data_IF_610416695204
#
_entry.id   IF_610416695204
#
_cell.length_a   1.000
_cell.length_b   1.000
_cell.length_c   1.000
_cell.angle_alpha   90.00
_cell.angle_beta   90.00
_cell.angle_gamma   90.00
#
_symmetry.space_group_name_H-M   'P 1'
#
loop_
_entity.id
_entity.type
_entity.pdbx_description
1 polymer ?
#
# COMPACT_ATOMS: atom_id res chain seq x y z
N UNK A 1 39.16 2.26 1.64
CA UNK A 1 39.14 1.95 0.45
C UNK A 1 40.00 2.47 -0.29
N UNK A 2 39.97 3.70 -0.38
CA UNK A 2 41.06 4.06 -1.56
C UNK A 2 42.77 3.63 -1.47
N UNK A 3 42.80 2.27 -1.92
CA UNK A 3 44.16 1.64 -2.19
C UNK A 3 44.10 0.61 -3.74
N UNK A 4 42.78 -0.08 -4.08
CA UNK A 4 43.01 -0.49 -4.89
C UNK A 4 42.41 0.52 -6.27
N UNK A 5 43.85 0.06 -7.09
CA UNK A 5 44.27 0.78 -8.29
C UNK A 5 43.04 0.04 -9.54
N UNK A 6 42.60 -0.65 -8.72
CA UNK A 6 41.68 -1.45 -9.91
C UNK A 6 40.19 -1.24 -9.79
N UNK A 7 39.66 -1.06 -10.98
CA UNK A 7 38.39 -0.75 -10.95
C UNK A 7 37.34 -1.98 -10.85
N UNK A 8 37.97 -3.32 -11.48
CA UNK A 8 37.17 -4.70 -11.10
C UNK A 8 37.45 -4.61 -9.60
N UNK A 9 38.85 -4.23 -8.82
CA UNK A 9 38.65 -4.68 -7.70
C UNK A 9 37.40 -4.00 -6.49
N UNK A 10 37.61 -3.03 -6.87
CA UNK A 10 36.31 -1.61 -6.23
C UNK A 10 34.94 -2.62 -6.94
N UNK A 11 34.85 -3.05 -7.48
CA UNK A 11 33.73 -3.53 -7.91
C UNK A 11 32.73 -4.54 -7.85
N UNK A 12 34.14 -5.58 -7.61
CA UNK A 12 34.01 -6.70 -6.61
C UNK A 12 34.04 -6.66 -4.80
N UNK A 13 34.46 -5.67 -4.24
CA UNK A 13 34.38 -5.47 -3.14
C UNK A 13 33.02 -4.83 -2.33
N UNK A 14 32.65 -4.23 -3.47
CA UNK A 14 30.85 -3.23 -3.55
C UNK A 14 30.07 -4.33 -3.66
N UNK A 15 30.17 -5.76 -4.54
CA UNK A 15 29.17 -6.57 -5.12
C UNK A 15 29.15 -7.60 -4.00
N UNK A 16 30.80 -7.77 -3.47
CA UNK A 16 30.80 -8.80 -1.77
C UNK A 16 30.15 -7.91 -0.45
N UNK A 17 30.21 -7.02 -0.83
CA UNK A 17 29.42 -6.49 0.85
C UNK A 17 28.27 -6.35 0.39
N UNK A 18 27.57 -5.61 -0.51
CA UNK A 18 25.95 -6.30 -0.96
C UNK A 18 25.82 -7.36 -0.66
N UNK A 19 26.28 -8.57 -1.08
CA UNK A 19 26.32 -10.39 -0.91
C UNK A 19 26.25 -10.47 0.57
N UNK A 20 27.53 -9.66 1.76
CA UNK A 20 27.76 -10.40 2.60
C UNK A 20 26.18 -9.66 3.91
N UNK A 21 25.76 -7.98 3.21
CA UNK A 21 24.51 -7.58 4.10
C UNK A 21 23.30 -8.34 3.43
N UNK A 22 23.33 -8.45 2.52
CA UNK A 22 22.27 -9.37 1.95
C UNK A 22 21.89 -10.77 2.61
N UNK A 23 23.09 -11.19 3.02
CA UNK A 23 23.43 -13.01 3.29
C UNK A 23 22.97 -12.41 4.85
N UNK A 24 23.05 -11.31 5.99
CA UNK A 24 22.79 -11.04 6.96
C UNK A 24 21.37 -10.92 7.21
N UNK A 25 20.86 -10.46 6.48
CA UNK A 25 19.25 -9.92 6.03
C UNK A 25 18.71 -11.23 6.18
N UNK A 26 19.03 -11.73 4.97
CA UNK A 26 18.22 -13.42 5.24
C UNK A 26 18.55 -14.26 6.42
N UNK A 27 19.89 -14.29 7.30
CA UNK A 27 19.73 -14.81 8.34
C UNK A 27 19.27 -14.13 9.53
N UNK A 28 18.94 -13.07 9.42
CA UNK A 28 17.65 -12.38 10.65
C UNK A 28 16.39 -12.43 10.04
N UNK A 29 16.31 -12.57 9.08
CA UNK A 29 14.85 -13.11 8.68
C UNK A 29 14.56 -14.63 8.88
N UNK A 30 15.42 -15.33 8.51
CA UNK A 30 15.78 -16.75 9.07
C UNK A 30 15.59 -17.11 10.15
N UNK A 31 15.98 -16.47 11.10
CA UNK A 31 16.07 -16.42 12.97
C UNK A 31 15.02 -16.04 13.19
N UNK A 32 14.49 -15.09 12.87
CA UNK A 32 12.85 -14.51 13.09
C UNK A 32 11.56 -15.47 12.70
N UNK A 33 11.78 -16.44 11.32
CA UNK A 33 11.36 -16.88 11.36
C UNK A 33 11.24 -18.75 12.16
N UNK A 34 12.57 -18.80 12.20
CA UNK A 34 12.34 -20.00 13.26
C UNK A 34 11.88 -19.80 14.54
N UNK A 35 12.44 -18.84 15.09
CA UNK A 35 11.50 -18.29 16.43
C UNK A 35 10.46 -18.07 16.19
N UNK A 36 9.51 -17.80 15.00
CA UNK A 36 8.13 -18.00 14.98
C UNK A 36 7.72 -19.28 15.04
N UNK A 37 8.27 -20.29 14.49
CA UNK A 37 7.94 -21.27 13.95
C UNK A 37 8.17 -22.10 15.64
N UNK A 38 9.34 -21.84 16.19
CA UNK A 38 9.17 -22.43 17.47
C UNK A 38 8.49 -22.25 18.21
N UNK A 39 7.79 -21.06 18.50
CA UNK A 39 6.60 -20.28 19.43
C UNK A 39 5.57 -20.95 19.23
N UNK A 40 5.30 -21.43 17.79
CA UNK A 40 4.00 -22.02 17.15
C UNK A 40 4.09 -23.53 17.74
N UNK A 41 5.22 -24.12 17.46
CA UNK A 41 5.69 -25.53 18.49
C UNK A 41 5.39 -25.91 19.98
N UNK A 42 5.93 -24.20 20.57
CA UNK A 42 5.47 -24.55 21.61
C UNK A 42 4.11 -23.95 22.62
N UNK A 43 3.34 -23.75 21.67
CA UNK A 43 1.48 -23.48 21.52
C UNK A 43 0.66 -25.04 21.91
N UNK A 44 1.65 -25.56 22.51
CA UNK A 44 0.61 -26.83 22.78
C UNK A 44 1.28 -27.61 24.41
N UNK A 45 1.06 -26.71 25.52
CA UNK A 45 0.65 -27.53 26.69
C UNK A 45 0.63 -26.15 27.82
N UNK A 46 -1.00 -25.81 28.02
CA UNK A 46 -1.44 -25.27 29.32
C UNK A 46 -2.63 -25.79 29.50
N UNK A 47 -2.94 -26.74 30.06
CA UNK A 47 -4.37 -27.56 30.51
C UNK A 47 -4.33 -29.28 30.64
N UNK A 48 -3.83 -29.24 31.79
CA UNK A 48 -3.69 -30.71 32.55
C UNK A 48 -4.67 -30.24 33.53
N UNK A 49 -5.85 -30.84 33.39
CA UNK A 49 -6.81 -31.61 34.10
C UNK A 49 -7.67 -32.87 33.95
N UNK A 50 -6.68 -34.22 34.20
CA UNK A 50 -7.50 -35.84 34.25
C UNK A 50 -8.15 -35.82 35.06
N UNK A 51 -9.25 -37.28 35.00
CA UNK A 51 -9.74 -38.32 35.78
C UNK A 51 -11.17 -37.56 36.52
N UNK A 52 -12.82 -38.23 35.41
CA UNK A 52 -13.44 -39.23 35.85
C UNK A 52 -13.82 -40.16 34.99
N UNK A 53 -13.63 -41.36 35.17
CA UNK A 53 -14.49 -42.46 34.42
C UNK A 53 -15.75 -42.76 34.51
N UNK A 54 -16.53 -44.03 33.27
CA UNK A 54 -17.00 -43.96 33.09
C UNK A 54 -18.05 -45.57 33.58
N UNK A 55 -19.61 -44.94 33.23
CA UNK A 55 -20.64 -46.05 32.58
C UNK A 55 -22.14 -45.78 32.38
N UNK A 56 -21.96 -46.70 31.61
CA UNK A 56 -23.30 -46.89 30.82
C UNK A 56 -24.81 -47.35 31.49
N UNK A 57 -25.89 -47.21 30.81
CA UNK A 57 -27.45 -48.37 31.03
C UNK A 57 -28.20 -47.53 31.94
N UNK A 58 -29.25 -47.17 31.18
CA UNK A 58 -31.02 -48.07 30.58
C UNK A 58 -32.04 -46.68 30.54
N UNK A 59 -32.31 -46.72 29.23
CA UNK A 59 -33.93 -46.78 28.76
C UNK A 59 -34.64 -46.18 29.72
N UNK A 60 -36.04 -45.18 28.86
CA UNK A 60 -37.16 -45.32 28.15
C UNK A 60 -37.97 -44.40 27.49
N UNK A 61 -38.81 -44.85 26.95
CA UNK A 61 -39.43 -44.03 26.42
C UNK A 61 -39.99 -42.86 26.38
N UNK A 62 -40.50 -42.11 24.96
CA UNK A 62 -41.67 -41.87 24.07
C UNK A 62 -42.35 -41.45 22.73
N UNK A 63 -42.59 -41.58 21.78
CA UNK A 63 -43.49 -41.01 20.38
C UNK A 63 -43.67 -39.58 20.38
N UNK A 64 -43.52 -38.98 18.67
CA UNK A 64 -44.48 -38.63 17.85
C UNK A 64 -44.80 -37.09 18.10
N UNK A 65 -45.22 -36.60 16.78
CA UNK A 65 -45.71 -35.50 16.19
C UNK A 65 -45.16 -34.00 15.92
N UNK A 66 -44.33 -33.12 14.61
CA UNK A 66 -45.11 -33.28 13.49
C UNK A 66 -46.35 -32.47 14.08
N UNK A 67 -46.25 -31.02 13.57
CA UNK A 67 -46.98 -30.07 12.77
C UNK A 67 -46.47 -29.11 12.00
N UNK A 68 -47.02 -28.86 10.62
CA UNK A 68 -46.65 -27.89 9.43
C UNK A 68 -48.17 -27.02 9.01
N UNK A 69 -47.21 -25.77 8.74
CA UNK A 69 -48.20 -24.91 7.82
C UNK A 69 -49.35 -24.04 8.48
N UNK A 70 -50.14 -22.79 7.39
CA UNK A 70 -49.87 -22.24 6.07
C UNK A 70 -49.95 -21.11 5.55
N UNK A 71 -49.84 -21.34 4.53
CA UNK A 71 -49.97 -20.08 3.03
C UNK A 71 -51.09 -19.45 3.07
N UNK A 72 -51.55 -17.92 2.39
CA UNK A 72 -52.19 -17.84 1.27
C UNK A 72 -52.29 -16.42 0.64
N UNK A 73 -52.19 -16.25 -0.70
CA UNK A 73 -52.99 -15.14 -1.00
C UNK A 73 -54.14 -14.90 -1.35
N UNK A 74 -54.69 -13.99 -1.68
CA UNK A 74 -54.77 -13.43 -3.50
C UNK A 74 -55.02 -12.00 -3.88
N UNK A 75 -55.05 -12.39 -5.29
CA UNK A 75 -55.17 -11.40 -6.25
C UNK A 75 -56.01 -10.69 -7.03
N UNK A 76 -55.67 -9.50 -7.60
CA UNK A 76 -56.89 -8.05 -8.20
C UNK A 76 -56.15 -7.69 -9.48
N UNK A 77 -56.90 -7.58 -10.68
CA UNK A 77 -56.49 -6.84 -11.97
C UNK A 77 -56.77 -5.75 -12.59
N UNK A 78 -56.15 -5.10 -13.47
CA UNK A 78 -56.59 -4.01 -14.51
C UNK A 78 -57.48 -2.61 -14.54
N UNK A 79 -56.60 -2.09 -15.57
CA UNK A 79 -57.58 -0.99 -16.33
C UNK A 79 -57.56 0.57 -15.86
N UNK A 80 -56.32 1.53 -17.14
CA UNK A 80 -56.64 2.16 -17.74
C UNK A 80 -57.86 3.40 -17.29
N UNK A 81 -57.58 4.36 -16.98
CA UNK A 81 -57.81 6.13 -18.48
C UNK A 81 -57.37 7.23 -17.79
N UNK A 82 -57.49 7.92 -19.03
CA UNK A 82 -57.06 9.66 -19.13
C UNK A 82 -57.86 10.49 -18.58
N UNK A 83 -57.53 11.66 -18.54
CA UNK A 83 -57.69 12.97 -18.21
C UNK A 83 -56.64 14.08 -17.93
N UNK A 84 -56.12 14.73 -18.85
CA UNK A 84 -55.74 16.33 -18.70
C UNK A 84 -56.61 17.24 -18.69
N UNK A 85 -55.45 18.16 -17.88
CA UNK A 85 -56.05 20.01 -18.51
C UNK A 85 -54.65 20.79 -18.50
N UNK A 86 -54.76 21.45 -19.09
CA UNK A 86 -53.18 22.16 -19.45
C UNK A 86 -53.38 24.30 -19.12
N UNK A 87 -51.81 24.47 -18.85
CA UNK A 87 -51.52 25.74 -19.32
C UNK A 87 -50.27 25.76 -19.06
N UNK A 88 -49.52 26.74 -19.60
CA UNK A 88 -48.58 27.31 -20.48
C UNK A 88 -47.08 27.76 -20.44
N UNK A 89 -46.16 27.76 -21.61
CA UNK A 89 -44.43 27.93 -21.34
C UNK A 89 -44.27 28.74 -21.10
N UNK A 90 -43.16 29.27 -19.96
CA UNK A 90 -42.03 30.01 -20.39
C UNK A 90 -40.62 29.65 -20.88
N UNK A 91 -40.23 30.42 -21.53
CA UNK A 91 -38.54 29.70 -21.94
C UNK A 91 -37.68 29.35 -21.28
N UNK A 92 -37.34 28.35 -21.33
CA UNK A 92 -35.46 28.17 -21.53
C UNK A 92 -34.88 28.32 -21.92
N UNK A 93 -34.30 29.47 -22.03
CA UNK A 93 -32.82 29.91 -22.83
C UNK A 93 -32.45 28.85 -22.26
N UNK A 94 -32.00 27.71 -23.12
CA UNK A 94 -30.57 26.54 -22.77
C UNK A 94 -29.47 27.62 -23.31
N UNK A 95 -28.73 28.19 -22.00
CA UNK A 95 -27.15 28.19 -22.68
C UNK A 95 -26.74 27.40 -22.84
N UNK A 96 -25.80 27.28 -24.21
CA UNK A 96 -24.76 25.82 -23.80
C UNK A 96 -23.77 26.20 -23.42
N UNK A 97 -23.25 25.47 -22.40
CA UNK A 97 -22.61 25.74 -21.73
C UNK A 97 -20.85 25.05 -22.73
N UNK A 98 -20.58 26.47 -23.10
CA UNK A 98 -19.66 25.99 -23.48
C UNK A 98 -18.32 25.02 -23.11
N UNK A 99 -17.75 24.71 -23.60
CA UNK A 99 -16.72 23.76 -23.35
C UNK A 99 -15.78 24.86 -22.23
N UNK A 100 -15.56 23.75 -21.33
CA UNK A 100 -14.41 24.73 -19.95
C UNK A 100 -13.87 23.65 -19.91
N UNK A 101 -12.57 23.50 -20.71
CA UNK A 101 -10.89 23.19 -20.66
C UNK A 101 -10.81 21.90 -20.37
N UNK A 102 -10.29 21.18 -20.51
CA UNK A 102 -9.96 19.40 -20.80
C UNK A 102 -8.33 19.88 -20.35
N UNK A 103 -8.33 20.46 -18.59
CA UNK A 103 -7.32 20.02 -17.92
C UNK A 103 -6.81 18.41 -18.19
N UNK A 104 -5.84 17.82 -17.26
CA UNK A 104 -5.31 16.69 -16.78
C UNK A 104 -6.56 16.14 -15.35
N UNK A 105 -7.20 14.69 -16.36
CA UNK A 105 -8.10 14.56 -14.89
C UNK A 105 -7.78 13.74 -13.90
N UNK A 106 -7.75 14.43 -12.51
CA UNK A 106 -7.11 14.33 -11.26
C UNK A 106 -6.63 12.99 -11.37
N UNK A 107 -7.76 12.06 -11.90
CA UNK A 107 -7.82 10.71 -11.79
C UNK A 107 -6.74 10.46 -11.98
N UNK A 108 -6.57 10.54 -13.51
CA UNK A 108 -5.76 10.25 -14.67
C UNK A 108 -3.96 10.64 -13.98
N UNK A 109 -3.72 11.77 -13.86
CA UNK A 109 -2.55 12.37 -12.81
C UNK A 109 -1.94 11.13 -11.98
N UNK A 110 -3.24 11.19 -10.94
CA UNK A 110 -2.82 10.18 -9.48
C UNK A 110 -2.59 8.72 -10.42
N UNK A 111 -3.24 8.25 -11.58
CA UNK A 111 -2.61 7.08 -11.82
C UNK A 111 -0.97 7.30 -12.49
N UNK A 112 -1.06 8.36 -13.34
CA UNK A 112 -0.06 8.59 -13.86
C UNK A 112 1.35 8.43 -13.20
N UNK A 113 1.25 9.04 -11.96
CA UNK A 113 2.28 9.36 -11.07
C UNK A 113 2.14 7.70 -10.42
N UNK A 114 1.42 6.99 -9.74
CA UNK A 114 1.58 5.79 -9.16
C UNK A 114 2.47 4.73 -10.11
N UNK A 115 1.84 5.23 -11.67
CA UNK A 115 2.34 3.92 -12.98
C UNK A 115 4.15 4.06 -12.73
N UNK A 116 4.48 5.92 -12.50
CA UNK A 116 5.84 6.09 -12.43
C UNK A 116 6.33 5.75 -11.42
N UNK A 117 5.90 5.53 -10.41
CA UNK A 117 6.60 4.84 -8.57
C UNK A 117 6.93 3.54 -8.80
N UNK A 118 5.98 2.64 -9.45
CA UNK A 118 5.80 1.30 -9.73
C UNK A 118 6.66 1.13 -10.97
N UNK A 119 7.25 1.86 -11.64
CA UNK A 119 8.28 1.88 -12.59
C UNK A 119 9.85 1.80 -12.50
N UNK A 120 9.62 2.93 -11.26
CA UNK A 120 10.69 3.36 -10.53
C UNK A 120 11.01 2.15 -9.50
N UNK A 121 10.52 1.62 -9.32
CA UNK A 121 10.66 0.89 -7.86
C UNK A 121 10.50 -0.64 -8.66
N UNK A 122 10.19 -1.42 -9.71
CA UNK A 122 10.58 -2.82 -10.24
C UNK A 122 11.66 -3.23 -9.90
N UNK A 123 12.84 -2.63 -9.88
CA UNK A 123 14.04 -3.43 -9.19
C UNK A 123 14.09 -4.12 -7.99
N UNK A 124 13.51 -3.40 -7.06
CA UNK A 124 13.84 -3.62 -5.59
C UNK A 124 12.66 -4.79 -5.00
N UNK A 125 13.87 -5.51 -4.26
CA UNK A 125 13.05 -6.62 -3.44
C UNK A 125 11.92 -5.75 -2.02
N UNK A 126 10.52 -6.66 -2.14
CA UNK A 126 10.14 -6.34 -0.58
C UNK A 126 9.52 -4.63 -1.25
N UNK A 127 9.17 -3.97 -1.96
CA UNK A 127 8.45 -3.02 -2.88
C UNK A 127 7.46 -3.36 -4.04
N UNK A 128 6.15 -3.64 -3.26
CA UNK A 128 5.08 -3.47 -4.26
C UNK A 128 3.67 -1.96 -4.27
N UNK A 129 4.11 -0.91 -5.19
CA UNK A 129 3.15 0.30 -4.85
C UNK A 129 2.08 -0.01 -5.32
N UNK A 130 0.74 -0.63 -4.81
CA UNK A 130 -0.10 -0.79 -5.01
C UNK A 130 -1.54 0.76 -5.07
N UNK A 131 -1.06 1.22 -4.17
CA UNK A 131 -1.76 2.38 -3.66
C UNK A 131 -0.78 3.61 -3.19
N UNK A 132 -1.42 4.85 -2.88
CA UNK A 132 -0.63 5.64 -2.10
C UNK A 132 -0.52 5.72 -0.59
N UNK A 133 -1.41 4.68 0.35
CA UNK A 133 -1.49 4.34 1.63
C UNK A 133 -0.61 3.04 2.16
N UNK A 134 -1.51 2.34 2.30
CA UNK A 134 -0.31 0.95 2.94
C UNK A 134 0.70 0.40 1.87
N UNK A 135 0.47 0.81 1.36
CA UNK A 135 2.20 0.10 0.51
C UNK A 135 3.41 0.91 0.84
N UNK A 136 3.05 2.14 1.66
CA UNK A 136 4.23 2.87 1.95
C UNK A 136 4.19 2.71 3.61
N UNK A 137 3.45 2.29 4.19
CA UNK A 137 3.62 1.80 5.44
C UNK A 137 5.27 1.68 6.22
N UNK A 138 5.14 1.03 5.55
CA UNK A 138 7.02 0.57 6.04
C UNK A 138 8.23 1.50 5.82
N UNK A 139 7.78 2.22 4.95
CA UNK A 139 9.33 3.16 4.46
C UNK A 139 9.50 2.81 3.32
N UNK A 140 10.04 1.52 3.15
CA UNK A 140 10.36 0.87 2.18
C UNK A 140 10.40 1.37 0.63
N UNK A 141 8.97 1.72 0.31
CA UNK A 141 8.57 2.70 -0.65
C UNK A 141 9.22 3.76 -0.80
N UNK A 142 9.29 5.03 -0.05
CA UNK A 142 9.77 5.85 -0.15
C UNK A 142 11.58 5.16 0.00
N UNK A 143 12.23 4.83 0.27
CA UNK A 143 13.42 4.50 0.30
C UNK A 143 14.17 3.95 -0.94
N UNK A 144 12.56 2.93 -1.23
CA UNK A 144 13.07 2.80 -2.82
C UNK A 144 13.40 3.41 -4.18
N UNK A 145 12.27 4.47 -3.71
CA UNK A 145 12.27 5.38 -4.84
C UNK A 145 13.05 6.37 -4.60
N UNK A 146 13.64 7.09 -3.39
CA UNK A 146 14.75 8.11 -3.13
C UNK A 146 16.43 7.76 -3.74
N UNK A 147 16.29 6.60 -3.69
CA UNK A 147 17.23 5.36 -3.30
C UNK A 147 17.72 5.43 -5.24
N UNK A 148 16.38 5.14 -5.91
CA UNK A 148 16.88 5.04 -7.43
C UNK A 148 17.46 6.41 -8.18
N UNK A 149 17.50 7.32 -7.25
CA UNK A 149 18.04 9.03 -7.63
C UNK A 149 19.01 9.37 -7.60
N UNK A 150 19.51 8.89 -6.40
CA UNK A 150 20.43 8.81 -4.99
C UNK A 150 21.18 7.28 -4.23
N UNK A 151 21.76 6.33 -5.26
CA UNK A 151 22.29 5.30 -4.80
C UNK A 151 22.94 5.22 -3.80
N UNK A 152 23.82 6.34 -3.86
CA UNK A 152 24.92 6.75 -2.80
C UNK A 152 24.14 7.19 -1.92
N UNK A 153 22.66 7.66 -1.78
CA UNK A 153 22.48 8.13 -0.47
C UNK A 153 22.90 7.17 1.08
N UNK A 154 22.13 6.62 0.54
CA UNK A 154 22.16 4.62 1.52
C UNK A 154 22.61 3.25 0.73
N UNK A 155 22.49 2.45 1.64
CA UNK A 155 22.74 1.19 0.91
C UNK A 155 21.17 0.65 0.98
N UNK A 156 20.51 0.47 -0.06
CA UNK A 156 18.54 -0.01 0.16
C UNK A 156 18.87 -1.58 0.54
N UNK A 157 19.88 -2.58 0.15
CA UNK A 157 19.62 -4.02 0.69
C UNK A 157 19.63 -4.34 1.98
N UNK A 158 20.36 -2.93 2.93
CA UNK A 158 20.30 -3.21 4.06
C UNK A 158 18.91 -2.99 5.09
N UNK A 159 18.15 -2.47 4.19
CA UNK A 159 17.26 -1.73 5.40
C UNK A 159 16.38 -2.71 5.67
N UNK A 160 15.35 -2.94 6.93
CA UNK A 160 14.68 -3.71 7.46
C UNK A 160 13.26 -3.46 7.25
N UNK A 161 12.40 -4.17 6.99
CA UNK A 161 10.88 -3.85 6.67
C UNK A 161 10.13 -3.42 8.20
N UNK A 162 10.45 -3.78 8.95
CA UNK A 162 10.51 -3.47 10.46
C UNK A 162 10.35 -2.45 11.16
N UNK A 163 12.02 -2.32 10.41
CA UNK A 163 12.45 -0.26 10.83
C UNK A 163 11.68 0.39 10.35
N UNK A 164 10.51 0.62 10.09
CA UNK A 164 9.75 1.89 9.82
C UNK A 164 10.47 3.24 10.21
N UNK A 165 11.14 3.48 11.69
CA UNK A 165 11.06 4.57 11.96
C UNK A 165 12.75 5.16 11.22
N UNK A 166 13.71 3.98 11.12
CA UNK A 166 14.95 4.54 10.09
C UNK A 166 14.56 4.51 8.51
N UNK A 167 13.82 3.85 8.38
CA UNK A 167 13.38 3.85 6.82
C UNK A 167 12.94 4.94 6.60
N UNK A 168 11.67 5.68 7.23
CA UNK A 168 11.56 6.86 7.15
C UNK A 168 12.21 7.75 7.02
N UNK A 169 12.78 8.04 8.20
CA UNK A 169 14.04 9.36 8.33
C UNK A 169 15.41 9.09 7.42
N UNK A 170 15.62 7.83 6.79
CA UNK A 170 16.56 7.64 5.83
C UNK A 170 16.01 8.55 4.28
N UNK A 171 15.12 8.01 4.03
CA UNK A 171 14.45 8.47 2.96
C UNK A 171 14.39 9.69 3.11
N UNK A 172 13.19 10.43 3.97
CA UNK A 172 13.25 12.06 3.64
C UNK A 172 14.35 12.73 4.36
N UNK A 173 15.38 12.19 4.39
CA UNK A 173 16.73 12.86 4.91
C UNK A 173 17.93 12.88 4.01
N UNK A 174 17.69 11.97 3.08
CA UNK A 174 18.24 11.75 1.76
C UNK A 174 17.49 12.90 0.64
N UNK A 175 16.29 12.76 0.81
CA UNK A 175 15.30 13.66 -0.35
C UNK A 175 15.62 14.99 -0.15
N UNK A 176 15.40 15.58 1.47
CA UNK A 176 15.81 16.68 1.62
C UNK A 176 16.87 17.01 1.40
N UNK A 177 18.46 16.17 1.12
CA UNK A 177 20.00 17.00 1.67
C UNK A 177 20.25 16.46 -0.30
N UNK A 178 20.03 15.50 -0.64
CA UNK A 178 20.08 15.37 -1.99
C UNK A 178 19.15 15.76 -3.42
N UNK A 179 17.83 15.48 -2.94
CA UNK A 179 16.88 16.04 -3.79
C UNK A 179 16.19 17.44 -3.60
N UNK A 180 16.69 17.97 -2.44
CA UNK A 180 15.95 19.45 -2.07
C UNK A 180 14.80 19.32 -2.11
N UNK A 181 13.88 17.85 -1.28
CA UNK A 181 13.01 18.08 -1.58
C UNK A 181 12.35 17.93 -0.05
N UNK A 182 11.53 19.52 0.47
CA UNK A 182 11.19 19.93 1.58
C UNK A 182 10.19 18.29 2.34
N UNK A 183 10.73 18.37 4.07
CA UNK A 183 9.94 17.23 4.77
C UNK A 183 8.80 17.45 4.95
N UNK A 184 7.17 17.20 4.34
CA UNK A 184 6.48 17.59 4.04
C UNK A 184 5.34 16.63 5.34
N UNK A 185 6.00 15.44 5.27
CA UNK A 185 5.91 14.59 6.58
C UNK A 185 6.39 14.61 7.55
N UNK A 186 5.85 14.19 8.81
CA UNK A 186 6.50 13.78 10.07
C UNK A 186 6.23 12.33 10.06
N UNK A 187 7.31 11.50 10.65
CA UNK A 187 8.08 10.61 10.83
C UNK A 187 6.84 10.21 11.69
N UNK A 188 6.86 10.64 12.87
CA UNK A 188 6.04 10.07 14.24
C UNK A 188 4.58 9.90 13.67
N UNK A 189 3.58 11.04 13.19
CA UNK A 189 2.76 10.90 12.54
C UNK A 189 2.17 9.55 11.95
N UNK A 190 3.35 9.86 10.91
CA UNK A 190 3.35 8.13 9.89
C UNK A 190 3.30 6.96 10.75
N UNK A 191 4.22 6.89 11.71
CA UNK A 191 4.23 5.23 12.74
C UNK A 191 2.92 5.50 13.45
N UNK A 192 2.37 6.28 13.99
CA UNK A 192 0.97 6.22 15.17
C UNK A 192 0.21 5.82 14.41
N UNK A 193 0.25 5.93 12.65
CA UNK A 193 -1.05 4.99 12.37
C UNK A 193 -0.83 3.82 11.74
N UNK A 194 -1.47 2.67 11.55
CA UNK A 194 -1.20 1.49 11.05
C UNK A 194 -0.69 1.92 8.96
N UNK A 195 -1.82 2.81 8.34
CA UNK A 195 -1.16 2.91 7.04
C UNK A 195 -1.97 4.59 7.24
N UNK A 196 -0.68 5.62 6.22
CA UNK A 196 -1.10 6.73 6.11
C UNK A 196 -1.72 7.20 5.44
N UNK A 197 -2.41 8.79 5.72
CA UNK A 197 -3.27 9.15 4.52
C UNK A 197 -2.81 9.15 3.64
N UNK A 198 -3.81 8.60 2.47
CA UNK A 198 -3.10 8.90 1.10
C UNK A 198 -2.85 10.30 0.14
N UNK A 199 -3.38 10.96 0.60
CA UNK A 199 -3.62 12.44 0.45
C UNK A 199 -2.10 13.30 0.75
N UNK A 200 -2.13 12.85 2.24
CA UNK A 200 -0.41 13.37 2.25
C UNK A 200 0.86 12.72 1.94
N UNK A 201 0.98 11.91 1.58
CA UNK A 201 1.66 10.54 0.78
C UNK A 201 1.59 10.97 -0.67
N UNK A 202 0.71 11.10 -1.47
CA UNK A 202 0.52 11.48 -2.85
C UNK A 202 0.79 13.08 -2.33
N UNK A 203 0.62 13.98 -1.91
CA UNK A 203 0.96 15.19 -2.16
C UNK A 203 2.57 15.43 -1.76
N UNK A 204 2.93 14.80 -0.96
CA UNK A 204 5.01 14.34 -1.01
C UNK A 204 4.97 14.04 -2.02
N UNK A 205 4.80 12.93 -2.55
CA UNK A 205 5.18 11.46 -3.83
C UNK A 205 5.02 13.19 -5.20
N UNK A 206 4.09 13.55 -5.27
CA UNK A 206 3.85 15.23 -5.95
C UNK A 206 5.52 15.60 -5.81
N UNK A 207 5.61 16.07 -4.54
CA UNK A 207 6.40 16.92 -4.77
C UNK A 207 7.78 16.97 -4.56
N UNK A 208 8.44 15.62 -4.49
CA UNK A 208 9.52 14.95 -4.88
C UNK A 208 9.79 15.06 -6.24
N UNK A 209 8.35 14.23 -7.27
CA UNK A 209 8.71 14.79 -8.24
C UNK A 209 8.75 15.77 -8.97
N UNK A 210 8.06 16.78 -8.78
CA UNK A 210 8.85 18.02 -8.88
C UNK A 210 10.08 18.84 -8.51
N UNK A 211 10.22 18.23 -7.38
CA UNK A 211 11.74 18.47 -7.04
C UNK A 211 13.27 17.66 -7.93
N UNK A 212 12.47 16.76 -8.61
CA UNK A 212 13.71 15.88 -9.48
C UNK A 212 13.64 16.42 -11.12
N UNK A 213 12.28 16.95 -11.53
CA UNK A 213 11.85 17.65 -13.08
C UNK A 213 13.06 19.30 -12.47
N UNK A 214 12.78 19.71 -11.37
CA UNK A 214 13.71 21.00 -11.73
C UNK A 214 14.74 20.73 -11.54
N UNK A 215 15.34 19.72 -10.82
CA UNK A 215 17.00 19.11 -10.90
C UNK A 215 17.47 18.38 -12.22
N UNK A 216 16.40 18.26 -13.23
CA UNK A 216 16.94 17.80 -14.31
C UNK A 216 16.75 16.47 -14.31
N UNK A 217 16.56 15.51 -13.33
CA UNK A 217 16.94 14.41 -12.85
C UNK A 217 15.23 13.31 -13.65
N UNK A 218 14.58 13.94 -13.75
CA UNK A 218 13.41 13.50 -14.25
C UNK A 218 13.02 14.07 -15.62
N UNK A 219 13.10 13.70 -16.84
CA UNK A 219 12.59 14.33 -17.84
C UNK A 219 11.25 14.64 -18.30
N UNK A 220 10.69 15.39 -18.04
CA UNK A 220 9.55 16.44 -18.61
C UNK A 220 9.55 16.74 -20.12
N UNK A 221 8.57 16.04 -21.12
CA UNK A 221 8.31 16.76 -22.46
C UNK A 221 7.99 18.06 -22.44
N UNK A 222 8.77 19.06 -22.60
CA UNK A 222 8.51 20.43 -22.80
C UNK A 222 7.92 20.61 -23.68
N UNK A 223 6.52 20.84 -23.74
CA UNK A 223 6.03 21.49 -24.65
C UNK A 223 6.99 23.04 -25.40
N UNK A 224 7.19 23.25 -26.39
CA UNK A 224 8.01 23.76 -27.46
C UNK A 224 6.58 24.98 -27.31
N UNK A 225 7.44 26.13 -27.01
CA UNK A 225 5.73 27.21 -27.13
C UNK A 225 5.78 27.33 -28.96
#
# INVERSE_FOLDING_TARGET
LDKATDFEERKMIRAAMRELLKKKREQRDRERAARQENLRQQGVCVGSKPANGPNNVQQHTHKSAQVKSPNAAPAGSLSKTSGGVARPPAAAVQVPRSSALGGPNTKDVKQMLLDWCRAKTEPYEGVNIQNFSSSWADGLAFCALVHRFFPEGFEYCTLDPYDRKANFEKAFRTAETLGGCPRLLDVDDLLRMREPDWKCVYTYVQEFYRCLVEKGLVKTKKKTP
#
